data_IF_815562931519
#
_entry.id   IF_815562931519
#
_cell.length_a   1.000
_cell.length_b   1.000
_cell.length_c   1.000
_cell.angle_alpha   90.00
_cell.angle_beta   90.00
_cell.angle_gamma   90.00
#
_symmetry.space_group_name_H-M   'P 1'
#
loop_
_entity.id
_entity.type
_entity.pdbx_description
1 polymer ?
#
# COMPACT_ATOMS: atom_id res chain seq x y z
N UNK A 1 -6.63 21.52 2.69
CA UNK A 1 -6.10 19.94 2.77
C UNK A 1 -7.20 18.95 2.19
N UNK A 2 -6.69 18.61 1.17
CA UNK A 2 -7.98 17.37 0.41
C UNK A 2 -7.72 15.67 1.31
N UNK A 3 -9.61 16.02 1.88
CA UNK A 3 -9.59 15.11 2.27
C UNK A 3 -9.36 13.53 1.71
N UNK A 4 -9.15 12.92 2.62
CA UNK A 4 -8.73 11.46 2.38
C UNK A 4 -10.64 10.54 1.65
N UNK A 5 -10.88 10.95 1.26
CA UNK A 5 -12.19 10.33 0.97
C UNK A 5 -11.80 9.05 0.55
N UNK A 6 -12.45 8.12 1.39
CA UNK A 6 -12.26 6.32 1.14
C UNK A 6 -13.30 5.90 0.32
N UNK A 7 -13.86 7.05 -0.30
CA UNK A 7 -14.69 6.79 -1.46
C UNK A 7 -14.81 5.72 -2.34
N UNK A 8 -14.61 4.26 -1.98
CA UNK A 8 -14.45 3.56 -3.03
C UNK A 8 -16.37 2.87 -2.99
N UNK A 9 -16.78 3.37 -4.17
CA UNK A 9 -18.56 2.89 -4.76
C UNK A 9 -18.06 1.59 -4.39
N UNK A 10 -19.47 1.23 -3.62
CA UNK A 10 -19.39 -0.32 -3.17
C UNK A 10 -19.76 -1.33 -4.29
N UNK A 11 -19.70 -1.47 -4.88
CA UNK A 11 -20.01 -1.95 -5.99
C UNK A 11 -19.13 -2.77 -6.94
N UNK A 12 -17.23 -1.99 -7.26
CA UNK A 12 -16.49 -2.41 -7.29
C UNK A 12 -15.92 -3.69 -6.97
N UNK A 13 -15.33 -4.46 -7.72
CA UNK A 13 -15.06 -5.86 -7.46
C UNK A 13 -13.70 -5.38 -7.31
N UNK A 14 -13.27 -5.57 -5.50
CA UNK A 14 -12.36 -4.53 -4.54
C UNK A 14 -11.12 -6.16 -5.11
N UNK A 15 -9.98 -5.25 -5.50
CA UNK A 15 -8.41 -6.35 -4.85
C UNK A 15 -7.76 -5.95 -3.65
N UNK A 16 -7.79 -6.45 -2.59
CA UNK A 16 -7.79 -6.54 -1.39
C UNK A 16 -6.84 -7.63 -0.51
N UNK A 17 -5.96 -7.23 0.39
CA UNK A 17 -5.53 -8.02 0.59
C UNK A 17 -4.86 -7.90 2.58
N UNK A 18 -4.86 -8.74 3.29
CA UNK A 18 -4.20 -8.49 4.26
C UNK A 18 -2.56 -9.02 4.80
N UNK A 19 -1.85 -8.70 5.56
CA UNK A 19 -0.45 -9.00 5.49
C UNK A 19 -0.36 -8.69 7.10
N UNK A 20 0.71 -9.60 7.76
CA UNK A 20 0.78 -8.66 8.89
C UNK A 20 2.40 -8.83 9.22
N UNK A 21 2.97 -7.82 9.80
CA UNK A 21 4.31 -7.37 10.49
C UNK A 21 4.36 -7.72 11.89
N UNK A 22 5.52 -7.87 12.47
CA UNK A 22 5.87 -7.40 14.02
C UNK A 22 6.59 -6.34 13.91
N UNK A 23 6.75 -5.60 14.83
CA UNK A 23 7.16 -4.12 14.36
C UNK A 23 8.61 -4.46 15.45
N UNK A 24 9.96 -4.23 14.59
CA UNK A 24 11.52 -4.62 15.03
C UNK A 24 11.66 -3.59 15.93
N UNK A 25 12.66 -3.81 16.41
CA UNK A 25 13.30 -2.49 17.72
C UNK A 25 14.11 -1.49 16.70
N UNK A 26 14.46 -1.45 16.02
CA UNK A 26 14.98 -0.65 14.81
C UNK A 26 13.96 -0.10 13.77
N UNK A 27 12.84 0.01 14.34
CA UNK A 27 11.52 0.62 13.33
C UNK A 27 11.28 1.72 14.42
N UNK A 28 11.75 1.81 16.35
CA UNK A 28 11.42 2.74 16.87
C UNK A 28 12.15 3.94 17.34
N UNK A 29 11.36 4.90 17.42
CA UNK A 29 12.21 6.21 17.89
C UNK A 29 12.50 6.07 19.32
N UNK A 30 13.20 7.26 19.82
CA UNK A 30 13.40 7.15 21.37
C UNK A 30 12.20 7.57 22.73
N UNK A 31 10.92 8.04 21.85
CA UNK A 31 9.60 8.21 22.47
C UNK A 31 9.39 6.33 22.76
N UNK A 32 9.59 5.69 21.84
CA UNK A 32 9.40 4.31 22.39
C UNK A 32 8.42 3.87 21.29
N UNK A 33 7.74 4.81 20.60
CA UNK A 33 6.80 4.50 19.08
C UNK A 33 7.10 3.92 17.87
N UNK A 34 6.80 3.30 16.97
CA UNK A 34 7.31 2.96 15.32
C UNK A 34 7.45 4.56 15.01
N UNK A 35 8.61 4.83 14.66
CA UNK A 35 9.49 6.00 13.62
C UNK A 35 8.12 6.46 12.38
N UNK A 36 7.50 8.12 12.78
CA UNK A 36 6.85 8.10 11.92
C UNK A 36 6.89 7.08 9.87
N UNK A 37 8.13 7.59 9.76
CA UNK A 37 8.59 6.97 8.13
C UNK A 37 8.54 5.63 8.22
N UNK A 38 8.71 4.83 9.35
CA UNK A 38 8.79 3.28 8.98
C UNK A 38 7.27 2.99 8.25
N UNK A 39 6.09 3.35 8.94
CA UNK A 39 4.69 3.34 8.52
C UNK A 39 4.99 3.37 6.41
N UNK A 40 6.04 4.00 6.00
CA UNK A 40 5.60 3.94 4.24
C UNK A 40 6.53 2.69 4.13
N UNK A 41 7.53 1.66 4.95
CA UNK A 41 8.05 0.95 4.73
C UNK A 41 6.67 -0.47 4.80
N UNK A 42 5.67 -0.39 5.84
CA UNK A 42 4.70 -1.14 5.95
C UNK A 42 3.92 -0.80 5.05
N UNK A 43 3.44 -0.04 4.64
CA UNK A 43 2.85 0.21 3.22
C UNK A 43 3.51 -0.52 1.85
N UNK A 44 4.89 -0.37 1.58
CA UNK A 44 5.54 -1.57 0.91
C UNK A 44 5.42 -2.89 1.05
N UNK A 45 4.97 -3.38 2.35
CA UNK A 45 4.85 -5.04 2.62
C UNK A 45 3.77 -4.91 2.43
N UNK A 46 2.90 -4.34 2.57
CA UNK A 46 1.49 -4.34 2.08
C UNK A 46 1.21 -4.66 0.53
N UNK A 47 1.43 -3.88 -0.09
CA UNK A 47 0.98 -3.73 -1.12
C UNK A 47 2.33 -5.06 -2.56
N UNK A 48 3.24 -5.11 -2.07
CA UNK A 48 4.39 -6.34 -2.35
C UNK A 48 3.55 -7.43 -2.33
N UNK A 49 3.11 -7.80 -1.09
CA UNK A 49 2.06 -8.87 -0.80
C UNK A 49 0.91 -8.85 -1.62
N UNK A 50 0.21 -7.65 -1.73
CA UNK A 50 -1.28 -7.99 -2.55
C UNK A 50 -1.07 -8.28 -3.96
N UNK A 51 0.33 -7.83 -4.62
CA UNK A 51 0.39 -7.91 -6.09
C UNK A 51 1.24 -9.23 -6.07
N UNK A 52 1.69 -9.55 -5.07
CA UNK A 52 2.07 -10.95 -5.31
C UNK A 52 1.25 -11.75 -5.45
N UNK A 53 -0.07 -11.88 -4.51
CA UNK A 53 -0.76 -12.84 -4.52
C UNK A 53 -1.96 -12.82 -5.57
N UNK A 54 -2.29 -11.42 -5.91
CA UNK A 54 -3.84 -11.08 -6.36
C UNK A 54 -3.13 -11.34 -8.05
N UNK A 55 -1.53 -10.62 -8.45
CA UNK A 55 -1.21 -10.50 -9.94
C UNK A 55 0.01 -11.71 -9.78
N UNK A 56 1.11 -10.89 -9.90
CA UNK A 56 3.07 -11.45 -9.75
C UNK A 56 3.35 -10.60 -9.15
N UNK A 57 4.86 -11.72 -8.80
CA UNK A 57 5.51 -10.62 -7.43
C UNK A 57 6.14 -9.47 -8.51
N UNK A 58 6.27 -8.51 -7.74
CA UNK A 58 7.18 -7.37 -7.94
C UNK A 58 8.28 -7.63 -9.04
N UNK A 59 9.20 -8.70 -8.42
CA UNK A 59 10.48 -8.89 -9.61
C UNK A 59 10.15 -8.80 -11.04
N UNK A 60 8.96 -10.03 -10.64
CA UNK A 60 8.46 -10.59 -12.20
C UNK A 60 7.73 -9.02 -12.76
N UNK A 61 7.36 -8.32 -12.65
CA UNK A 61 7.13 -6.76 -13.36
C UNK A 61 8.72 -6.16 -13.45
N UNK A 62 9.68 -6.04 -12.88
CA UNK A 62 10.31 -5.53 -13.15
C UNK A 62 11.42 -6.50 -14.43
N UNK A 63 11.42 -7.67 -14.27
CA UNK A 63 12.06 -8.30 -15.21
C UNK A 63 11.35 -8.38 -16.79
N UNK A 64 10.11 -8.01 -16.49
CA UNK A 64 9.11 -7.67 -17.65
C UNK A 64 9.60 -6.49 -18.17
N UNK A 65 10.32 -5.26 -17.35
CA UNK A 65 10.83 -4.23 -18.04
C UNK A 65 9.39 -2.86 -17.61
N UNK A 66 8.81 -3.24 -16.63
CA UNK A 66 8.12 -2.41 -15.68
C UNK A 66 8.71 -1.65 -14.52
N UNK A 67 8.48 -0.60 -14.31
CA UNK A 67 8.74 0.13 -12.81
C UNK A 67 7.60 0.46 -12.29
N UNK A 68 7.64 0.92 -11.04
CA UNK A 68 6.22 1.46 -10.50
C UNK A 68 6.51 2.28 -9.23
N UNK A 69 7.43 3.54 -9.67
CA UNK A 69 7.48 4.34 -8.92
C UNK A 69 6.58 4.62 -7.98
N UNK A 70 6.77 5.72 -6.63
CA UNK A 70 5.90 6.57 -6.08
C UNK A 70 5.85 8.23 -6.59
N UNK A 71 4.50 8.31 -6.74
CA UNK A 71 4.42 9.67 -6.91
C UNK A 71 3.78 10.40 -6.18
N UNK A 72 3.17 10.25 -5.21
CA UNK A 72 2.73 10.70 -3.95
C UNK A 72 2.25 9.43 -3.03
N UNK A 73 2.14 10.40 -2.05
CA UNK A 73 2.58 9.60 -0.59
C UNK A 73 1.50 10.24 0.43
N UNK A 74 0.94 9.37 1.48
CA UNK A 74 0.29 10.09 2.68
C UNK A 74 0.05 9.06 3.50
N UNK A 75 0.47 9.56 5.27
CA UNK A 75 -0.36 8.80 6.12
C UNK A 75 -0.40 9.59 7.08
N UNK A 76 -1.56 9.13 7.91
CA UNK A 76 -2.40 9.85 8.77
C UNK A 76 -1.87 8.64 10.01
N UNK A 77 -1.37 9.65 11.14
CA UNK A 77 -0.61 8.56 12.56
C UNK A 77 -2.11 8.74 13.72
N UNK A 78 -2.58 7.85 14.06
CA UNK A 78 -4.24 7.75 14.53
C UNK A 78 -3.75 7.10 16.03
N UNK A 79 -2.98 5.86 16.40
CA UNK A 79 -2.25 5.91 17.72
C UNK A 79 -1.10 5.56 17.34
N UNK A 80 0.01 5.61 18.07
CA UNK A 80 1.20 4.48 18.80
C UNK A 80 1.00 3.34 18.51
N UNK A 81 1.65 2.62 17.85
CA UNK A 81 2.47 1.32 17.86
C UNK A 81 4.03 1.04 18.61
N UNK A 82 4.22 -0.33 19.44
CA UNK A 82 5.55 -0.29 20.13
C UNK A 82 6.21 -1.36 19.58
N UNK A 83 7.24 -1.28 20.31
CA UNK A 83 8.56 -2.55 19.83
C UNK A 83 7.72 -3.72 20.15
N UNK A 84 7.55 -5.14 18.84
CA UNK A 84 7.32 -6.79 19.28
C UNK A 84 5.47 -6.06 18.98
N UNK A 85 4.69 -5.31 18.63
CA UNK A 85 3.65 -5.17 18.54
C UNK A 85 3.54 -5.72 17.01
N UNK A 86 2.09 -6.74 16.72
CA UNK A 86 1.75 -7.22 15.90
C UNK A 86 0.89 -6.80 15.07
N UNK A 87 1.19 -5.86 13.77
CA UNK A 87 0.51 -4.91 13.34
C UNK A 87 -0.56 -6.10 12.02
N UNK A 88 -1.69 -5.29 11.43
CA UNK A 88 -2.31 -5.98 10.50
C UNK A 88 -2.09 -5.03 9.47
N UNK A 89 -1.66 -5.12 8.29
CA UNK A 89 -1.78 -3.90 6.97
C UNK A 89 -3.05 -4.56 6.06
N UNK A 90 -4.15 -3.47 5.94
CA UNK A 90 -4.71 -4.01 5.14
C UNK A 90 -4.55 -3.06 3.53
N UNK A 91 -4.75 -3.64 2.29
CA UNK A 91 -4.24 -3.04 1.55
C UNK A 91 -5.28 -3.54 -0.10
N UNK A 92 -5.84 -2.21 -0.41
CA UNK A 92 -6.46 -2.49 -1.61
C UNK A 92 -5.91 -1.69 -2.44
N UNK A 93 -6.33 -2.13 -3.84
CA UNK A 93 -5.69 -1.67 -4.61
C UNK A 93 -7.07 -1.08 -6.02
N UNK A 94 -6.43 0.28 -6.39
CA UNK A 94 -7.52 1.04 -7.24
C UNK A 94 -6.57 1.60 -8.33
N UNK A 95 -7.42 1.83 -9.14
CA UNK A 95 -7.12 2.63 -10.50
C UNK A 95 -7.62 3.87 -10.84
N UNK A 96 -6.88 4.79 -10.22
CA UNK A 96 -7.94 6.24 -10.52
C UNK A 96 -8.04 6.22 -11.80
N UNK A 97 -7.23 6.27 -13.08
CA UNK A 97 -6.61 6.51 -14.21
C UNK A 97 -5.88 5.50 -14.81
N UNK A 98 -6.15 5.61 -16.29
CA UNK A 98 -5.75 4.54 -17.29
C UNK A 98 -3.85 4.57 -16.92
N UNK A 99 -3.36 5.53 -16.15
CA UNK A 99 -1.69 5.88 -16.28
C UNK A 99 -1.20 5.87 -14.72
N UNK A 100 -2.31 5.69 -13.42
CA UNK A 100 -2.24 5.60 -12.12
C UNK A 100 -2.73 4.54 -11.50
N UNK A 101 -1.65 4.14 -10.44
CA UNK A 101 -2.16 3.13 -9.67
C UNK A 101 -2.44 3.51 -8.28
N UNK A 102 -3.02 3.33 -7.53
CA UNK A 102 -3.37 3.91 -6.08
C UNK A 102 -3.69 2.78 -5.33
N UNK A 103 -2.87 2.50 -4.25
CA UNK A 103 -2.94 1.42 -2.88
C UNK A 103 -3.82 2.61 -1.79
N UNK A 104 -4.24 1.45 -0.88
CA UNK A 104 -4.72 2.64 0.27
C UNK A 104 -4.80 1.48 1.36
N UNK A 105 -4.47 2.01 2.44
CA UNK A 105 -3.60 1.26 3.42
C UNK A 105 -4.31 1.48 4.84
N UNK A 106 -5.04 0.29 5.41
CA UNK A 106 -5.09 0.20 7.42
C UNK A 106 -4.64 -0.32 7.94
N UNK A 107 -3.88 0.39 9.12
CA UNK A 107 -2.91 -0.35 9.87
C UNK A 107 -3.71 -0.85 11.32
N UNK A 108 -3.76 -2.18 11.92
CA UNK A 108 -4.44 -1.69 13.02
C UNK A 108 -3.64 -2.77 13.92
N UNK A 109 -3.95 -3.15 15.20
CA UNK A 109 -3.24 -3.97 16.00
C UNK A 109 -4.40 -4.93 16.62
N UNK A 110 -3.86 -6.19 15.80
CA UNK A 110 -5.42 -7.18 16.00
C UNK A 110 -5.45 -7.52 17.10
N UNK A 111 -4.52 -7.15 17.86
CA UNK A 111 -5.06 -7.90 20.04
C UNK A 111 -5.91 -7.12 20.50
N UNK A 112 -5.78 -5.78 20.13
CA UNK A 112 -6.80 -4.99 20.55
C UNK A 112 -7.66 -4.06 19.71
N UNK A 113 -7.25 -4.49 18.47
CA UNK A 113 -8.31 -3.84 17.32
C UNK A 113 -7.90 -2.44 17.35
N UNK A 114 -6.99 -1.85 18.12
CA UNK A 114 -6.77 0.00 17.67
C UNK A 114 -6.35 -0.06 16.18
N UNK A 115 -6.57 1.29 15.43
CA UNK A 115 -6.67 1.80 14.39
C UNK A 115 -5.16 2.39 14.72
N UNK A 116 -4.30 2.30 14.06
CA UNK A 116 -3.04 2.66 14.11
C UNK A 116 -2.33 3.92 13.26
N UNK A 117 -2.65 3.50 11.88
CA UNK A 117 -2.56 4.74 11.11
C UNK A 117 -3.47 4.00 9.78
N UNK A 118 -3.67 5.36 8.81
CA UNK A 118 -3.83 5.22 7.41
C UNK A 118 -3.19 5.46 6.36
N UNK A 119 -3.11 5.20 5.04
CA UNK A 119 -2.50 6.27 4.14
C UNK A 119 -3.00 5.37 2.73
N UNK A 120 -1.89 6.26 1.69
CA UNK A 120 -1.70 5.71 0.53
C UNK A 120 -0.43 5.66 -0.17
N UNK A 121 -0.53 4.86 -1.15
CA UNK A 121 0.55 5.58 -2.11
C UNK A 121 0.30 5.29 -3.63
N UNK A 122 0.05 6.62 -4.53
CA UNK A 122 -0.03 6.59 -5.65
C UNK A 122 1.23 6.25 -6.87
N UNK A 123 1.11 5.46 -7.98
CA UNK A 123 2.43 5.24 -8.75
C UNK A 123 1.93 5.43 -10.13
N UNK A 124 2.63 5.41 -10.99
CA UNK A 124 2.35 5.66 -12.27
C UNK A 124 3.54 4.05 -13.04
N UNK A 125 2.99 3.51 -13.75
CA UNK A 125 4.04 3.11 -14.84
C UNK A 125 4.90 3.49 -15.63
N UNK A 126 6.30 3.10 -15.30
CA UNK A 126 7.36 3.28 -16.35
C UNK A 126 7.82 1.96 -16.83
N UNK A 127 8.53 2.46 -18.52
CA UNK A 127 8.88 1.51 -18.87
C UNK A 127 10.91 1.23 -18.48
N UNK A 128 11.42 0.45 -19.03
CA UNK A 128 13.14 0.27 -18.36
C UNK A 128 13.59 1.78 -19.09
N UNK A 129 12.94 2.57 -19.86
CA UNK A 129 13.74 3.88 -20.10
C UNK A 129 12.98 5.08 -19.50
N UNK A 130 12.35 4.69 -18.73
CA UNK A 130 11.50 5.54 -17.82
C UNK A 130 10.24 6.58 -19.02
N UNK A 131 9.80 6.05 -19.39
CA UNK A 131 8.59 6.65 -20.06
C UNK A 131 7.27 5.76 -19.80
N UNK A 132 6.75 6.86 -19.52
CA UNK A 132 4.85 6.64 -18.53
C UNK A 132 4.66 5.48 -19.59
N UNK A 133 3.76 4.93 -19.01
CA UNK A 133 2.98 3.71 -19.90
C UNK A 133 1.44 3.73 -18.96
N UNK A 134 0.18 3.26 -20.21
CA UNK A 134 -0.75 3.04 -19.64
C UNK A 134 -0.83 1.24 -18.23
N UNK A 135 -1.43 1.40 -17.56
CA UNK A 135 -1.61 0.41 -16.58
C UNK A 135 -1.76 -1.21 -17.25
N UNK A 136 -1.45 -1.96 -16.97
CA UNK A 136 -1.30 -3.08 -17.97
C UNK A 136 -2.86 -3.44 -17.79
N UNK A 137 -3.79 -4.38 -19.34
CA UNK A 137 -4.94 -4.73 -19.46
C UNK A 137 -4.84 -5.95 -18.14
N UNK A 138 -4.48 -6.40 -18.05
CA UNK A 138 -4.38 -7.90 -16.73
C UNK A 138 -4.82 -7.32 -15.61
N UNK A 139 -3.97 -6.25 -15.27
CA UNK A 139 -4.01 -5.03 -13.90
C UNK A 139 -5.11 -4.85 -13.70
N UNK A 140 -5.68 -4.12 -14.72
CA UNK A 140 -6.79 -3.49 -14.82
C UNK A 140 -8.12 -4.51 -14.83
N UNK A 141 -7.73 -5.89 -15.10
CA UNK A 141 -9.05 -6.77 -14.93
C UNK A 141 -9.13 -7.66 -13.13
N UNK A 142 -8.11 -7.07 -12.59
CA UNK A 142 -8.35 -7.69 -11.02
C UNK A 142 -8.72 -5.95 -10.51
N UNK A 143 -9.33 -5.05 -10.69
CA UNK A 143 -9.98 -3.80 -10.27
C UNK A 143 -11.50 -3.78 -11.14
N UNK A 144 -12.24 -4.30 -10.81
CA UNK A 144 -14.08 -4.43 -11.15
C UNK A 144 -13.98 -3.05 -11.84
N UNK A 145 -15.06 -2.89 -13.40
CA UNK A 145 -15.26 -1.96 -14.34
C UNK A 145 -16.09 -1.01 -13.12
#
# INVERSE_FOLDING_TARGET
MKKWDSGSKPEAKLCEGRTRVRVRYAETDAMGWVYYATYLCYFEVGRTELIREAWRPYRQIEEEGHKLPVVESGCRYISGARYDDELEIQTRLLLPSAFRVRFEYDIRRPQDGQEIARGFTEHCFLTSEGKIVRVPADLKSLVGP
#
